data_IF_045516139109
#
_entry.id   IF_045516139109
#
_cell.length_a   1.000
_cell.length_b   1.000
_cell.length_c   1.000
_cell.angle_alpha   90.00
_cell.angle_beta   90.00
_cell.angle_gamma   90.00
#
_symmetry.space_group_name_H-M   'P 1'
#
loop_
_entity.id
_entity.type
_entity.pdbx_description
1 polymer ?
#
# COMPACT_ATOMS: atom_id res chain seq x y z
N UNK A 1 -14.75 44.67 17.01
CA UNK A 1 -14.81 43.22 17.04
C UNK A 1 -15.98 43.48 17.94
N UNK A 2 -16.94 42.37 16.82
CA UNK A 2 -18.23 42.01 17.24
C UNK A 2 -18.33 40.29 18.25
N UNK A 3 -18.40 40.71 19.52
CA UNK A 3 -17.92 39.34 20.30
C UNK A 3 -19.63 39.10 20.11
N UNK A 4 -20.04 38.30 19.43
CA UNK A 4 -21.37 37.30 19.76
C UNK A 4 -21.74 36.63 20.70
N UNK A 5 -21.10 36.05 21.74
CA UNK A 5 -21.08 35.34 22.57
C UNK A 5 -21.39 34.07 22.53
N UNK A 6 -21.64 33.09 21.11
CA UNK A 6 -22.10 32.07 20.19
C UNK A 6 -21.27 30.79 20.85
N UNK A 7 -19.80 31.18 21.29
CA UNK A 7 -19.13 29.82 21.78
C UNK A 7 -18.38 30.23 22.99
N UNK A 8 -18.85 29.89 23.93
CA UNK A 8 -18.32 30.34 25.61
C UNK A 8 -17.58 29.44 26.49
N UNK A 9 -17.38 27.99 25.34
CA UNK A 9 -16.19 27.20 26.00
C UNK A 9 -15.42 26.38 24.78
N UNK A 10 -14.64 26.06 25.37
CA UNK A 10 -13.63 25.50 24.13
C UNK A 10 -13.75 23.90 23.24
N UNK A 11 -14.89 23.06 24.17
CA UNK A 11 -16.01 22.21 23.93
C UNK A 11 -16.46 23.05 22.59
N UNK A 12 -17.36 23.75 23.30
CA UNK A 12 -18.18 24.55 21.98
C UNK A 12 -17.26 25.23 21.02
N UNK A 13 -16.26 25.77 21.22
CA UNK A 13 -15.05 26.00 19.68
C UNK A 13 -15.04 24.95 19.38
N UNK A 14 -14.81 23.87 19.61
CA UNK A 14 -14.07 22.57 18.76
C UNK A 14 -15.37 21.85 17.84
N UNK A 15 -16.41 22.12 18.88
CA UNK A 15 -17.95 21.39 18.14
C UNK A 15 -18.07 22.40 16.57
N UNK A 16 -18.13 23.79 16.82
CA UNK A 16 -18.14 24.71 16.11
C UNK A 16 -17.19 24.67 14.72
N UNK A 17 -15.67 24.42 15.24
CA UNK A 17 -15.13 24.24 14.16
C UNK A 17 -15.20 22.55 13.38
N UNK A 18 -15.08 21.92 14.05
CA UNK A 18 -15.61 20.34 13.30
C UNK A 18 -17.05 20.56 12.98
N UNK A 19 -18.19 21.23 13.45
CA UNK A 19 -19.32 21.31 11.86
C UNK A 19 -18.61 22.25 10.96
N UNK A 20 -18.41 22.98 10.85
CA UNK A 20 -17.79 24.33 9.92
C UNK A 20 -16.69 23.21 9.15
N UNK A 21 -15.56 22.73 9.21
CA UNK A 21 -14.43 22.38 8.61
C UNK A 21 -13.91 20.97 8.58
N UNK A 22 -15.27 19.91 9.35
CA UNK A 22 -14.55 18.46 9.17
C UNK A 22 -14.67 18.14 7.96
N UNK A 23 -13.47 17.28 7.65
CA UNK A 23 -14.02 16.95 5.98
C UNK A 23 -15.15 16.49 5.86
N UNK A 24 -16.11 16.14 5.03
CA UNK A 24 -17.29 15.40 5.05
C UNK A 24 -17.97 14.73 5.60
N UNK A 25 -19.09 14.32 6.64
CA UNK A 25 -19.73 12.80 7.42
C UNK A 25 -19.18 11.98 6.39
N UNK A 26 -18.96 11.62 5.41
CA UNK A 26 -18.77 10.32 4.80
C UNK A 26 -16.98 10.10 4.71
N UNK A 27 -15.82 10.91 5.28
CA UNK A 27 -14.42 10.41 5.49
C UNK A 27 -14.59 9.74 6.72
N UNK A 28 -14.76 8.41 6.88
CA UNK A 28 -14.74 7.38 8.08
C UNK A 28 -13.46 7.35 8.45
N UNK A 29 -11.95 7.30 9.14
CA UNK A 29 -10.97 6.79 9.01
C UNK A 29 -10.97 5.59 9.50
N UNK A 30 -11.68 5.59 10.59
CA UNK A 30 -11.81 4.16 10.83
C UNK A 30 -12.02 3.16 9.73
N UNK A 31 -12.81 3.30 8.94
CA UNK A 31 -13.72 2.37 7.88
C UNK A 31 -12.72 2.32 6.65
N UNK A 32 -12.18 3.39 6.55
CA UNK A 32 -10.94 3.80 5.48
C UNK A 32 -9.78 2.75 6.00
N UNK A 33 -9.12 2.69 7.44
CA UNK A 33 -8.49 1.73 8.07
C UNK A 33 -8.83 0.52 8.01
N UNK A 34 -9.48 -0.10 8.47
CA UNK A 34 -10.60 -1.34 8.30
C UNK A 34 -10.72 -1.92 6.39
N UNK A 35 -10.90 -0.84 5.27
CA UNK A 35 -10.85 -1.38 4.36
C UNK A 35 -9.18 -1.33 3.48
N UNK A 36 -8.27 -0.96 4.38
CA UNK A 36 -6.98 -0.39 3.88
C UNK A 36 -6.41 -1.87 3.13
N UNK A 37 -5.99 -2.40 2.23
CA UNK A 37 -5.48 -3.39 1.99
C UNK A 37 -4.07 -3.37 0.85
N UNK A 38 -3.00 -4.17 1.40
CA UNK A 38 -1.63 -3.78 0.60
C UNK A 38 -1.91 -4.38 -0.76
N UNK A 39 -1.73 -3.66 -1.77
CA UNK A 39 -1.75 -3.59 -3.45
C UNK A 39 -0.72 -3.34 -4.02
N UNK A 40 -0.18 -2.94 -3.36
CA UNK A 40 1.72 -2.61 -4.13
C UNK A 40 2.72 -2.84 -2.93
N UNK A 41 3.75 -2.56 -2.99
CA UNK A 41 4.78 -2.26 -1.94
C UNK A 41 3.79 -2.27 -0.47
N UNK A 42 4.85 -3.21 0.77
CA UNK A 42 4.74 -2.93 2.28
C UNK A 42 4.94 -0.97 2.46
N UNK A 43 6.19 -0.49 1.76
CA UNK A 43 5.93 0.70 2.18
C UNK A 43 4.90 1.44 1.58
N UNK A 44 4.19 1.46 0.63
CA UNK A 44 3.09 2.27 0.27
C UNK A 44 2.10 1.94 1.04
N UNK A 45 2.21 0.66 1.25
CA UNK A 45 1.04 0.44 2.43
C UNK A 45 1.12 0.82 3.95
N UNK A 46 2.69 0.76 4.38
CA UNK A 46 2.88 1.44 5.76
C UNK A 46 2.29 2.84 5.60
N UNK A 47 2.81 3.62 4.45
CA UNK A 47 2.97 4.88 4.43
C UNK A 47 1.45 5.31 4.35
N UNK A 48 0.10 4.67 3.62
CA UNK A 48 -0.96 5.01 3.99
C UNK A 48 -1.81 4.63 5.21
N UNK A 49 -1.37 3.49 5.56
CA UNK A 49 -1.81 3.18 7.27
C UNK A 49 -1.58 4.12 8.15
N UNK A 50 -0.13 4.31 8.24
CA UNK A 50 0.60 5.15 9.12
C UNK A 50 -0.65 6.70 8.83
N UNK A 51 -0.84 7.21 7.56
CA UNK A 51 -1.82 8.48 7.24
C UNK A 51 -3.10 8.21 7.53
N UNK A 52 -3.85 7.37 7.89
CA UNK A 52 -5.24 6.94 7.90
C UNK A 52 -5.16 6.63 9.92
N UNK A 53 -4.33 5.91 9.93
CA UNK A 53 -4.22 5.24 11.61
C UNK A 53 -4.20 6.98 12.46
N UNK A 54 -3.15 7.68 12.37
CA UNK A 54 -2.98 8.91 13.19
C UNK A 54 -3.93 9.74 12.87
N UNK A 55 -5.41 9.90 12.24
CA UNK A 55 -6.41 10.18 12.01
C UNK A 55 -7.36 9.91 13.68
N UNK A 56 -7.39 8.90 13.56
CA UNK A 56 -7.96 8.16 14.79
C UNK A 56 -7.20 8.29 16.41
N UNK A 57 -8.36 9.05 17.02
CA UNK A 57 -7.93 8.85 18.32
C UNK A 57 -9.00 8.12 19.02
N UNK A 58 -8.25 7.56 20.23
CA UNK A 58 -8.63 6.58 21.43
C UNK A 58 -8.91 5.20 20.71
N UNK A 59 -8.27 4.22 19.28
CA UNK A 59 -8.06 3.26 18.68
C UNK A 59 -7.48 2.42 19.63
N UNK A 60 -7.64 0.89 20.28
CA UNK A 60 -6.77 0.33 21.12
C UNK A 60 -5.15 -0.06 20.40
N UNK A 61 -4.20 -0.04 20.75
CA UNK A 61 -2.91 -0.50 20.15
C UNK A 61 -3.09 -1.78 19.77
N UNK A 62 -4.12 -3.14 20.03
CA UNK A 62 -4.12 -4.36 19.70
C UNK A 62 -5.07 -4.53 18.22
N UNK A 63 -6.11 -3.50 18.03
CA UNK A 63 -6.64 -3.09 17.15
C UNK A 63 -6.27 -2.85 15.88
N UNK A 64 -5.29 -1.64 16.46
CA UNK A 64 -4.84 -1.34 15.31
C UNK A 64 -3.36 -2.36 14.64
N UNK A 65 -2.65 -2.98 15.03
CA UNK A 65 -2.44 -4.20 15.26
C UNK A 65 -2.57 -5.11 14.37
N UNK A 66 -4.04 -5.46 14.88
CA UNK A 66 -4.79 -6.21 13.41
C UNK A 66 -5.26 -5.79 12.65
N UNK A 67 -5.40 -4.59 12.32
CA UNK A 67 -5.88 -3.59 11.37
C UNK A 67 -4.70 -3.92 10.31
N UNK A 68 -3.34 -3.86 10.72
CA UNK A 68 -2.52 -3.73 10.30
C UNK A 68 -1.84 -5.34 9.57
N UNK A 69 -2.10 -6.17 10.17
CA UNK A 69 -2.09 -7.53 9.90
C UNK A 69 -3.24 -7.90 8.97
N UNK A 70 -4.55 -7.67 9.59
CA UNK A 70 -5.32 -8.42 8.01
C UNK A 70 -5.07 -7.34 6.60
N UNK A 71 -4.66 -6.30 6.52
CA UNK A 71 -4.84 -5.70 5.35
C UNK A 71 -3.32 -5.91 4.43
N UNK A 72 -2.25 -6.53 5.27
CA UNK A 72 -1.30 -6.98 4.51
C UNK A 72 -1.84 -8.25 3.45
N UNK A 73 -1.34 -7.99 2.31
CA UNK A 73 -1.65 -8.91 1.32
C UNK A 73 -1.74 -10.20 1.62
N UNK A 74 -2.64 -11.16 1.08
CA UNK A 74 -2.63 -12.72 1.22
C UNK A 74 -1.44 -13.78 1.71
N UNK A 75 -0.25 -13.23 0.84
CA UNK A 75 0.72 -14.57 1.02
C UNK A 75 1.83 -13.75 2.28
N UNK A 76 1.98 -12.47 2.62
CA UNK A 76 2.39 -11.68 3.77
C UNK A 76 1.75 -12.06 4.98
N UNK A 77 0.39 -12.07 5.23
CA UNK A 77 -0.40 -11.37 5.81
C UNK A 77 -0.23 -13.08 6.89
N UNK A 78 -0.55 -14.72 5.96
CA UNK A 78 -0.45 -15.85 6.98
C UNK A 78 0.96 -16.13 7.26
N UNK A 79 1.82 -15.71 6.44
CA UNK A 79 2.89 -15.79 7.58
C UNK A 79 3.32 -15.11 8.71
N UNK A 80 2.86 -13.49 8.65
CA UNK A 80 3.13 -12.54 9.59
C UNK A 80 1.80 -13.19 10.86
N UNK A 81 0.57 -13.67 10.62
CA UNK A 81 0.07 -14.28 11.52
C UNK A 81 0.68 -15.46 12.14
N UNK A 82 1.17 -16.25 11.83
CA UNK A 82 1.80 -17.93 12.36
C UNK A 82 3.16 -17.06 13.24
N UNK A 83 3.54 -16.13 13.12
CA UNK A 83 4.68 -15.65 13.69
C UNK A 83 3.91 -15.30 15.25
N UNK A 84 2.85 -14.56 15.15
CA UNK A 84 2.01 -14.08 16.35
C UNK A 84 3.06 -12.44 16.87
N UNK A 85 3.19 -11.62 15.84
CA UNK A 85 3.72 -10.50 16.51
C UNK A 85 2.64 -9.75 17.30
N UNK A 86 3.41 -9.43 18.64
CA UNK A 86 3.12 -8.72 19.66
C UNK A 86 2.47 -6.83 19.72
N UNK A 87 3.68 -6.50 18.55
CA UNK A 87 3.62 -4.89 18.32
C UNK A 87 3.81 -4.39 16.68
N UNK A 88 3.16 -3.35 16.57
CA UNK A 88 3.40 -2.84 15.44
C UNK A 88 4.76 -3.39 14.35
N UNK A 89 5.67 -2.45 15.70
CA UNK A 89 7.01 -3.29 14.72
C UNK A 89 7.66 -4.25 14.57
N UNK A 90 7.31 -4.98 15.65
CA UNK A 90 7.49 -6.55 15.01
C UNK A 90 7.07 -7.47 13.88
N UNK A 91 5.17 -6.76 13.40
CA UNK A 91 5.03 -7.11 12.53
C UNK A 91 5.12 -6.40 11.24
N UNK A 92 5.68 -5.07 11.32
CA UNK A 92 6.17 -4.92 10.55
C UNK A 92 7.80 -5.48 9.88
N UNK A 93 8.62 -5.34 10.85
CA UNK A 93 9.73 -6.21 10.30
C UNK A 93 9.74 -7.70 10.06
N UNK A 94 8.55 -8.44 10.30
CA UNK A 94 8.40 -9.69 9.64
C UNK A 94 7.35 -9.60 8.69
N UNK A 95 6.48 -8.43 8.14
CA UNK A 95 6.02 -8.31 7.20
C UNK A 95 7.12 -7.72 6.02
N UNK A 96 8.26 -7.09 6.02
CA UNK A 96 9.27 -6.80 5.55
C UNK A 96 10.46 -7.85 4.52
N UNK A 97 10.30 -8.86 5.84
CA UNK A 97 11.41 -10.02 5.79
C UNK A 97 10.48 -10.84 4.75
N UNK A 98 9.26 -10.98 4.83
CA UNK A 98 8.42 -11.81 3.89
C UNK A 98 8.00 -11.15 2.38
N UNK A 99 8.08 -10.04 2.11
CA UNK A 99 7.93 -9.48 1.19
C UNK A 99 9.51 -9.01 0.55
N UNK A 100 10.16 -9.09 0.95
CA UNK A 100 12.13 -9.27 0.41
C UNK A 100 12.35 -10.91 -0.42
N UNK A 101 11.53 -12.16 0.63
CA UNK A 101 11.48 -13.31 0.12
C UNK A 101 10.42 -13.77 -0.85
N UNK A 102 9.89 -13.07 -1.13
CA UNK A 102 8.30 -13.10 -2.08
C UNK A 102 9.27 -12.55 -3.24
N UNK A 103 9.56 -11.48 -3.38
CA UNK A 103 10.41 -10.63 -4.60
C UNK A 103 11.53 -11.21 -5.00
N UNK A 104 12.26 -11.66 -4.06
CA UNK A 104 13.86 -12.83 -4.26
C UNK A 104 12.93 -14.06 -5.28
N UNK A 105 11.66 -14.71 -4.75
CA UNK A 105 11.51 -15.88 -5.46
C UNK A 105 10.66 -15.39 -7.05
N UNK A 106 10.39 -14.22 -7.14
CA UNK A 106 9.97 -13.72 -8.05
C UNK A 106 11.13 -13.30 -9.49
N UNK A 107 12.29 -13.13 -8.97
CA UNK A 107 13.10 -13.31 -9.73
C UNK A 107 14.35 -14.19 -9.97
N UNK A 108 13.93 -15.46 -9.62
CA UNK A 108 14.09 -16.83 -9.83
C UNK A 108 13.29 -17.30 -10.89
N UNK A 109 12.37 -16.99 -10.59
CA UNK A 109 11.44 -17.66 -11.85
C UNK A 109 10.72 -16.97 -13.27
N UNK A 110 11.68 -15.94 -13.43
CA UNK A 110 11.65 -14.89 -14.70
C UNK A 110 12.38 -16.09 -15.77
N UNK A 111 11.80 -16.39 -16.42
CA UNK A 111 12.57 -16.93 -17.51
C UNK A 111 13.42 -15.72 -18.12
N UNK A 112 14.81 -16.06 -18.17
CA UNK A 112 15.73 -15.45 -19.31
C UNK A 112 15.20 -15.71 -20.27
N UNK A 113 14.49 -14.34 -20.90
CA UNK A 113 14.41 -14.30 -22.62
C UNK A 113 16.06 -14.31 -22.98
N UNK A 114 16.61 -15.14 -23.43
CA UNK A 114 17.90 -15.24 -24.59
C UNK A 114 17.28 -14.47 -25.58
N UNK A 115 17.94 -12.99 -25.57
CA UNK A 115 18.37 -12.31 -26.52
C UNK A 115 19.26 -12.96 -28.05
N UNK A 116 17.91 -13.80 -28.78
CA UNK A 116 18.76 -14.54 -29.92
C UNK A 116 19.07 -13.02 -30.58
N UNK A 117 20.48 -12.69 -30.76
CA UNK A 117 20.99 -11.47 -32.04
C UNK A 117 20.88 -12.30 -32.94
N UNK A 118 19.54 -12.44 -33.82
CA UNK A 118 19.90 -12.95 -35.21
C UNK A 118 20.73 -12.08 -36.14
N UNK A 119 21.92 -12.62 -36.19
CA UNK A 119 22.68 -12.26 -37.72
C UNK A 119 21.83 -12.16 -38.55
N UNK A 120 21.16 -11.11 -39.00
CA UNK A 120 20.89 -10.91 -40.62
C UNK A 120 22.38 -11.24 -41.88
N UNK A 121 22.22 -12.55 -42.28
CA UNK A 121 22.37 -12.81 -43.83
C UNK A 121 21.95 -12.46 -44.46
N UNK A 122 22.13 -11.56 -45.56
CA UNK A 122 21.28 -11.60 -46.47
C UNK A 122 21.80 -11.91 -47.63
N UNK A 123 21.42 -13.17 -48.14
CA UNK A 123 21.59 -13.98 -49.47
C UNK A 123 21.45 -12.91 -50.32
N UNK A 124 22.37 -12.63 -51.44
CA UNK A 124 21.94 -12.15 -52.92
C UNK A 124 21.42 -13.22 -53.66
N UNK A 125 19.91 -13.32 -53.88
CA UNK A 125 19.35 -13.51 -55.05
C UNK A 125 19.74 -13.02 -56.35
N UNK A 126 20.55 -13.93 -57.21
CA UNK A 126 21.10 -13.79 -58.77
C UNK A 126 19.76 -13.83 -59.70
N UNK A 127 19.45 -12.97 -60.17
CA UNK A 127 18.20 -12.58 -61.42
C UNK A 127 18.47 -13.64 -62.69
N UNK A 128 17.84 -14.27 -62.81
CA UNK A 128 17.74 -15.02 -64.65
C UNK A 128 17.65 -13.83 -65.49
N UNK A 129 18.59 -13.07 -66.92
CA UNK A 129 17.89 -12.79 -67.74
C UNK A 129 17.13 -13.33 -69.21
N UNK A 130 16.51 -13.26 -69.88
CA UNK A 130 15.65 -13.67 -70.89
C UNK A 130 16.08 -13.14 -72.04
N UNK A 131 16.42 -13.95 -73.07
CA UNK A 131 17.40 -13.17 -74.61
C UNK A 131 16.20 -12.85 -75.18
N UNK A 132 16.39 -11.75 -76.25
CA UNK A 132 15.51 -11.52 -77.07
C UNK A 132 16.15 -11.79 -78.96
#
# INVERSE_FOLDING_TARGET
>A
MFRNGLITTWFGFLQALETRFAPSYYDDPSQALFKLTQRGSLNQYLTEFERIANRIIGLPQPFILSCFIFGLSPEIRREVQALQPATLSVATALAKLQEDKLDERRRHFKPKHQHQSSSSSTNTTTTPLLPN
#
